data_IF_583625186246
#
_entry.id   IF_583625186246
#
_cell.length_a   1.000
_cell.length_b   1.000
_cell.length_c   1.000
_cell.angle_alpha   90.00
_cell.angle_beta   90.00
_cell.angle_gamma   90.00
#
_symmetry.space_group_name_H-M   'P 1'
#
loop_
_entity.id
_entity.type
_entity.pdbx_description
1 polymer ?
2 non-polymer ?
3 water ?
#
# COMPACT_ATOMS: atom_id res chain seq x y z
N UNK A 7 -21.85 -6.59 1.14
CA UNK A 7 -21.66 -7.97 1.61
C UNK A 7 -20.19 -8.22 1.95
N UNK A 8 -19.26 -7.83 1.07
CA UNK A 8 -17.85 -8.01 1.47
C UNK A 8 -17.58 -7.19 2.72
N UNK A 9 -16.72 -7.65 3.62
CA UNK A 9 -16.48 -6.99 4.90
C UNK A 9 -15.57 -5.76 4.80
N UNK A 10 -15.91 -4.85 3.91
CA UNK A 10 -15.20 -3.59 3.82
C UNK A 10 -15.83 -2.64 4.84
N UNK A 11 -14.98 -1.90 5.57
CA UNK A 11 -15.49 -0.98 6.58
C UNK A 11 -14.64 0.28 6.60
N UNK A 12 -15.26 1.37 7.08
CA UNK A 12 -14.55 2.63 7.31
C UNK A 12 -14.87 3.01 8.75
N UNK A 13 -14.23 2.37 9.73
CA UNK A 13 -14.65 2.54 11.13
C UNK A 13 -14.20 3.85 11.76
N UNK A 14 -13.31 4.62 11.14
CA UNK A 14 -12.78 5.84 11.73
C UNK A 14 -12.54 6.92 10.68
N UNK A 15 -12.70 8.18 11.09
CA UNK A 15 -12.06 9.31 10.44
C UNK A 15 -11.07 9.91 11.42
N UNK A 16 -10.10 10.64 10.88
CA UNK A 16 -9.01 11.19 11.68
C UNK A 16 -8.64 12.56 11.16
N UNK A 17 -8.49 13.52 12.07
CA UNK A 17 -7.93 14.83 11.75
C UNK A 17 -6.41 14.74 11.67
N UNK A 18 -5.85 15.17 10.55
CA UNK A 18 -4.40 15.09 10.34
C UNK A 18 -3.84 16.43 9.89
N UNK A 24 -3.92 20.66 7.22
CA UNK A 24 -4.96 20.18 8.12
C UNK A 24 -6.22 19.73 7.36
N UNK A 25 -6.54 18.44 7.47
CA UNK A 25 -7.69 17.88 6.75
C UNK A 25 -8.07 16.58 7.44
N UNK A 26 -9.10 15.92 6.89
CA UNK A 26 -9.61 14.70 7.48
C UNK A 26 -9.29 13.53 6.55
N UNK A 27 -8.91 12.39 7.14
CA UNK A 27 -8.76 11.16 6.39
C UNK A 27 -9.72 10.10 6.95
N UNK A 28 -10.01 9.13 6.09
CA UNK A 28 -10.93 8.03 6.39
C UNK A 28 -10.16 6.72 6.28
N UNK A 29 -10.22 5.90 7.34
CA UNK A 29 -9.41 4.69 7.41
C UNK A 29 -10.23 3.48 6.98
N UNK A 30 -9.79 2.84 5.89
CA UNK A 30 -10.53 1.78 5.22
C UNK A 30 -9.94 0.43 5.60
N UNK A 31 -10.80 -0.52 5.95
CA UNK A 31 -10.42 -1.86 6.39
C UNK A 31 -11.16 -2.90 5.56
N UNK A 32 -10.51 -4.03 5.34
CA UNK A 32 -11.16 -5.22 4.79
C UNK A 32 -10.96 -6.37 5.77
N UNK A 33 -12.07 -6.95 6.23
CA UNK A 33 -12.04 -8.05 7.20
C UNK A 33 -11.15 -7.69 8.40
N UNK A 34 -11.25 -6.44 8.83
CA UNK A 34 -10.48 -5.95 9.96
C UNK A 34 -9.03 -5.60 9.69
N UNK A 35 -8.57 -5.66 8.45
CA UNK A 35 -7.21 -5.30 8.09
C UNK A 35 -7.20 -3.93 7.44
N UNK A 36 -6.40 -3.00 7.96
CA UNK A 36 -6.38 -1.67 7.37
C UNK A 36 -5.68 -1.67 6.02
N UNK A 37 -6.32 -1.09 5.02
CA UNK A 37 -5.80 -1.04 3.67
C UNK A 37 -5.25 0.32 3.29
N UNK A 38 -5.88 1.38 3.76
CA UNK A 38 -5.43 2.70 3.36
C UNK A 38 -6.05 3.75 4.28
N UNK A 39 -5.60 4.99 4.10
CA UNK A 39 -6.09 6.15 4.83
C UNK A 39 -6.20 7.25 3.77
N UNK A 40 -7.42 7.69 3.47
CA UNK A 40 -7.66 8.52 2.31
C UNK A 40 -8.54 9.71 2.67
N UNK A 41 -8.26 10.87 2.09
CA UNK A 41 -9.11 12.04 2.30
C UNK A 41 -10.27 12.01 1.31
N UNK A 42 -11.28 12.85 1.60
CA UNK A 42 -12.50 12.81 0.81
C UNK A 42 -12.22 13.01 -0.68
N UNK A 43 -11.35 13.96 -1.03
CA UNK A 43 -11.16 14.24 -2.45
C UNK A 43 -10.59 13.03 -3.18
N UNK A 44 -9.86 12.15 -2.49
CA UNK A 44 -9.40 10.92 -3.13
C UNK A 44 -10.54 9.94 -3.37
N UNK A 45 -11.56 9.93 -2.49
CA UNK A 45 -12.76 9.16 -2.78
C UNK A 45 -13.51 9.73 -3.99
N UNK A 46 -13.56 11.06 -4.10
CA UNK A 46 -14.26 11.69 -5.22
C UNK A 46 -13.61 11.31 -6.54
N UNK A 47 -12.27 11.31 -6.58
CA UNK A 47 -11.51 10.89 -7.76
C UNK A 47 -11.71 9.41 -8.04
N UNK A 48 -11.69 8.58 -7.00
CA UNK A 48 -11.97 7.16 -7.16
C UNK A 48 -13.31 6.95 -7.87
N UNK A 49 -14.33 7.66 -7.42
CA UNK A 49 -15.65 7.50 -8.01
C UNK A 49 -15.65 7.88 -9.47
N UNK A 50 -15.00 9.00 -9.81
CA UNK A 50 -14.95 9.44 -11.20
C UNK A 50 -14.20 8.44 -12.06
N UNK A 51 -13.10 7.90 -11.56
CA UNK A 51 -12.34 6.89 -12.30
C UNK A 51 -13.15 5.61 -12.50
N UNK A 52 -13.79 5.13 -11.42
CA UNK A 52 -14.57 3.90 -11.53
C UNK A 52 -15.74 4.07 -12.47
N UNK A 53 -16.46 5.19 -12.35
CA UNK A 53 -17.64 5.41 -13.19
C UNK A 53 -17.25 5.50 -14.66
N UNK A 54 -16.15 6.17 -14.98
CA UNK A 54 -15.71 6.19 -16.38
C UNK A 54 -15.35 4.80 -16.87
N UNK A 55 -14.68 4.01 -16.03
CA UNK A 55 -14.25 2.67 -16.45
C UNK A 55 -15.42 1.71 -16.55
N UNK A 56 -16.43 1.88 -15.70
CA UNK A 56 -17.59 0.99 -15.63
C UNK A 56 -18.87 1.77 -15.89
N UNK A 57 -18.88 2.59 -16.95
CA UNK A 57 -19.98 3.53 -17.15
C UNK A 57 -21.31 2.85 -17.46
N UNK A 58 -21.27 1.60 -17.88
CA UNK A 58 -22.51 0.84 -18.09
C UNK A 58 -23.17 0.42 -16.79
N UNK A 59 -22.62 0.77 -15.63
CA UNK A 59 -23.23 0.50 -14.33
C UNK A 59 -23.88 1.77 -13.78
N UNK A 60 -25.00 1.59 -13.07
CA UNK A 60 -25.62 2.69 -12.33
C UNK A 60 -24.99 2.74 -10.95
N UNK A 61 -23.96 3.58 -10.82
CA UNK A 61 -23.25 3.66 -9.54
C UNK A 61 -24.14 4.26 -8.47
N UNK A 62 -23.95 3.84 -7.22
CA UNK A 62 -24.58 4.56 -6.11
C UNK A 62 -23.98 5.95 -6.00
N UNK A 63 -24.67 6.79 -5.22
CA UNK A 63 -24.24 8.16 -5.00
C UNK A 63 -23.06 8.19 -4.02
N UNK A 64 -21.96 8.81 -4.42
CA UNK A 64 -20.92 9.11 -3.44
C UNK A 64 -21.43 10.22 -2.53
N UNK A 65 -21.18 10.14 -1.21
CA UNK A 65 -21.46 11.30 -0.35
C UNK A 65 -20.88 12.57 -0.97
N UNK A 66 -21.66 13.66 -0.88
CA UNK A 66 -21.39 14.86 -1.64
C UNK A 66 -20.70 15.94 -0.81
N UNK A 67 -20.61 17.12 -1.41
CA UNK A 67 -20.00 18.26 -0.75
C UNK A 67 -21.08 19.12 -0.07
N UNK A 68 -20.62 20.08 0.73
CA UNK A 68 -21.54 20.82 1.57
C UNK A 68 -21.19 22.30 1.52
N UNK A 69 -22.17 23.18 1.67
CA UNK A 69 -21.90 24.62 1.62
C UNK A 69 -21.34 25.20 2.92
N UNK A 70 -20.97 24.35 3.88
CA UNK A 70 -20.38 24.79 5.14
C UNK A 70 -19.34 23.75 5.54
N UNK A 71 -18.44 24.14 6.44
CA UNK A 71 -17.48 23.18 6.98
C UNK A 71 -18.20 22.18 7.87
N UNK A 72 -17.66 20.96 7.94
CA UNK A 72 -18.36 19.86 8.57
C UNK A 72 -18.04 19.75 10.05
N UNK A 73 -19.07 19.55 10.86
CA UNK A 73 -18.89 19.28 12.28
C UNK A 73 -18.39 17.85 12.48
N UNK A 74 -18.04 17.54 13.74
CA UNK A 74 -17.66 16.17 14.10
C UNK A 74 -18.76 15.18 13.73
N UNK A 75 -20.02 15.51 14.05
CA UNK A 75 -21.13 14.62 13.70
C UNK A 75 -21.24 14.44 12.20
N UNK A 76 -21.01 15.50 11.44
CA UNK A 76 -21.12 15.41 9.98
C UNK A 76 -19.94 14.68 9.35
N UNK A 77 -18.76 14.78 9.95
CA UNK A 77 -17.67 13.92 9.52
C UNK A 77 -18.02 12.45 9.76
N UNK A 78 -18.71 12.15 10.86
CA UNK A 78 -19.11 10.77 11.11
C UNK A 78 -20.14 10.31 10.09
N UNK A 79 -21.07 11.20 9.70
CA UNK A 79 -22.04 10.85 8.67
C UNK A 79 -21.36 10.61 7.33
N UNK A 80 -20.39 11.45 6.97
CA UNK A 80 -19.64 11.25 5.73
C UNK A 80 -18.87 9.94 5.77
N UNK A 81 -18.27 9.61 6.92
CA UNK A 81 -17.60 8.33 7.10
C UNK A 81 -18.55 7.16 6.84
N UNK A 82 -19.73 7.21 7.46
CA UNK A 82 -20.73 6.18 7.24
C UNK A 82 -21.15 6.10 5.78
N UNK A 83 -21.31 7.25 5.12
CA UNK A 83 -21.68 7.25 3.71
C UNK A 83 -20.61 6.64 2.83
N UNK A 84 -19.34 6.92 3.13
CA UNK A 84 -18.26 6.34 2.35
C UNK A 84 -18.18 4.84 2.56
N UNK A 85 -18.45 4.40 3.78
CA UNK A 85 -18.50 2.97 4.04
C UNK A 85 -19.62 2.30 3.25
N UNK A 86 -20.81 2.92 3.24
CA UNK A 86 -21.93 2.34 2.50
C UNK A 86 -21.64 2.31 1.00
N UNK A 87 -21.04 3.37 0.47
CA UNK A 87 -20.63 3.39 -0.93
C UNK A 87 -19.69 2.22 -1.24
N UNK A 88 -18.64 2.05 -0.43
CA UNK A 88 -17.67 0.99 -0.69
C UNK A 88 -18.30 -0.39 -0.51
N UNK A 89 -19.20 -0.56 0.47
CA UNK A 89 -19.89 -1.83 0.63
C UNK A 89 -20.59 -2.24 -0.66
N UNK A 90 -21.20 -1.26 -1.35
CA UNK A 90 -21.91 -1.56 -2.58
C UNK A 90 -20.96 -1.86 -3.73
N UNK A 91 -20.01 -0.96 -4.01
CA UNK A 91 -19.19 -1.15 -5.21
C UNK A 91 -18.20 -2.29 -5.02
N UNK A 92 -17.67 -2.49 -3.81
CA UNK A 92 -16.72 -3.59 -3.63
C UNK A 92 -17.40 -4.95 -3.66
N UNK A 93 -18.72 -5.00 -3.53
CA UNK A 93 -19.43 -6.28 -3.56
C UNK A 93 -19.73 -6.72 -4.98
N UNK A 94 -19.32 -5.95 -5.97
CA UNK A 94 -19.42 -6.31 -7.38
C UNK A 94 -18.02 -6.70 -7.82
N UNK A 95 -17.83 -7.97 -8.18
CA UNK A 95 -16.47 -8.51 -8.31
C UNK A 95 -15.63 -7.71 -9.31
N UNK A 96 -16.19 -7.41 -10.49
CA UNK A 96 -15.36 -6.77 -11.52
C UNK A 96 -14.95 -5.38 -11.08
N UNK A 97 -15.73 -4.72 -10.22
CA UNK A 97 -15.37 -3.40 -9.76
C UNK A 97 -14.44 -3.48 -8.55
N UNK A 98 -14.76 -4.37 -7.61
CA UNK A 98 -13.95 -4.50 -6.41
C UNK A 98 -12.56 -5.03 -6.67
N UNK A 99 -12.39 -5.81 -7.73
CA UNK A 99 -11.11 -6.40 -8.07
C UNK A 99 -10.40 -5.64 -9.20
N UNK A 100 -10.97 -4.52 -9.63
CA UNK A 100 -10.38 -3.71 -10.69
C UNK A 100 -9.03 -3.16 -10.26
N UNK A 101 -8.18 -2.86 -11.25
CA UNK A 101 -6.91 -2.21 -10.96
C UNK A 101 -7.12 -0.90 -10.23
N UNK A 102 -8.17 -0.15 -10.61
CA UNK A 102 -8.46 1.14 -9.98
C UNK A 102 -8.72 0.96 -8.48
N UNK A 103 -9.60 0.01 -8.13
CA UNK A 103 -9.92 -0.20 -6.72
C UNK A 103 -8.74 -0.77 -5.95
N UNK A 104 -8.00 -1.69 -6.57
CA UNK A 104 -6.87 -2.30 -5.88
C UNK A 104 -5.77 -1.27 -5.63
N UNK A 105 -5.56 -0.34 -6.56
CA UNK A 105 -4.63 0.77 -6.33
C UNK A 105 -5.12 1.67 -5.21
N UNK A 106 -6.43 1.98 -5.20
CA UNK A 106 -6.99 2.83 -4.16
C UNK A 106 -6.77 2.23 -2.78
N UNK A 107 -6.99 0.93 -2.64
CA UNK A 107 -6.95 0.20 -1.37
C UNK A 107 -5.53 -0.24 -1.05
N UNK A 108 -4.58 0.69 -1.12
CA UNK A 108 -3.19 0.39 -0.81
C UNK A 108 -2.53 1.66 -0.29
N UNK A 109 -1.37 1.47 0.34
CA UNK A 109 -0.54 2.57 0.81
C UNK A 109 0.58 2.82 -0.18
N UNK A 110 0.95 4.09 -0.34
CA UNK A 110 2.07 4.45 -1.21
C UNK A 110 3.42 4.07 -0.57
N UNK B 8 22.60 0.20 11.03
CA UNK B 8 22.58 -1.19 10.58
C UNK B 8 23.32 -1.32 9.26
N UNK B 9 24.29 -2.22 9.20
CA UNK B 9 25.06 -2.44 7.96
C UNK B 9 24.32 -3.35 6.98
N UNK B 10 23.06 -3.01 6.68
CA UNK B 10 22.31 -3.75 5.67
C UNK B 10 22.51 -3.05 4.33
N UNK B 11 22.68 -3.84 3.28
CA UNK B 11 22.92 -3.30 1.96
C UNK B 11 22.27 -4.22 0.93
N UNK B 12 22.07 -3.69 -0.27
CA UNK B 12 21.61 -4.50 -1.40
C UNK B 12 22.64 -4.32 -2.51
N UNK B 13 23.78 -5.02 -2.46
CA UNK B 13 24.88 -4.71 -3.38
C UNK B 13 24.66 -5.17 -4.81
N UNK B 14 23.80 -6.15 -5.06
CA UNK B 14 23.64 -6.71 -6.39
C UNK B 14 22.21 -7.10 -6.64
N UNK B 15 21.84 -7.12 -7.92
CA UNK B 15 20.63 -7.76 -8.40
C UNK B 15 21.06 -8.83 -9.40
N UNK B 16 20.16 -9.79 -9.65
CA UNK B 16 20.47 -10.89 -10.57
C UNK B 16 19.23 -11.26 -11.36
N UNK B 17 19.43 -11.56 -12.64
CA UNK B 17 18.37 -12.16 -13.45
C UNK B 17 18.36 -13.65 -13.19
N UNK B 18 17.20 -14.19 -12.84
CA UNK B 18 17.09 -15.60 -12.50
C UNK B 18 15.90 -16.20 -13.25
N UNK B 19 15.88 -17.53 -13.29
CA UNK B 19 14.74 -18.28 -13.81
C UNK B 19 14.33 -19.31 -12.78
N UNK B 20 13.05 -19.31 -12.41
CA UNK B 20 12.56 -20.24 -11.40
C UNK B 20 11.11 -20.56 -11.70
N UNK B 21 10.77 -21.85 -11.64
CA UNK B 21 9.40 -22.30 -11.91
C UNK B 21 8.90 -21.77 -13.25
N UNK B 22 9.80 -21.76 -14.24
CA UNK B 22 9.45 -21.34 -15.59
C UNK B 22 9.22 -19.87 -15.79
N UNK B 23 9.54 -19.02 -14.81
CA UNK B 23 9.42 -17.58 -14.95
C UNK B 23 10.81 -16.94 -14.89
N UNK B 24 11.01 -15.90 -15.70
CA UNK B 24 12.23 -15.12 -15.64
C UNK B 24 11.93 -13.82 -14.91
N UNK B 25 12.78 -13.46 -13.94
CA UNK B 25 12.55 -12.25 -13.15
C UNK B 25 13.85 -11.89 -12.45
N UNK B 26 13.85 -10.75 -11.77
CA UNK B 26 15.03 -10.21 -11.11
C UNK B 26 14.89 -10.36 -9.61
N UNK B 27 15.97 -10.77 -8.93
CA UNK B 27 16.01 -10.76 -7.48
C UNK B 27 17.09 -9.80 -7.00
N UNK B 28 16.91 -9.29 -5.78
CA UNK B 28 17.83 -8.34 -5.14
C UNK B 28 18.47 -9.04 -3.96
N UNK B 29 19.81 -9.06 -3.92
CA UNK B 29 20.55 -9.79 -2.90
C UNK B 29 20.78 -8.88 -1.70
N UNK B 30 20.22 -9.23 -0.54
CA UNK B 30 20.32 -8.43 0.68
C UNK B 30 21.45 -8.98 1.54
N UNK B 31 22.36 -8.10 1.98
CA UNK B 31 23.54 -8.48 2.75
C UNK B 31 23.59 -7.75 4.08
N UNK B 32 24.19 -8.41 5.08
CA UNK B 32 24.59 -7.78 6.32
C UNK B 32 26.07 -8.09 6.51
N UNK B 33 26.92 -7.09 6.29
CA UNK B 33 28.37 -7.20 6.53
C UNK B 33 28.94 -8.52 6.02
N UNK B 34 28.76 -8.76 4.72
CA UNK B 34 29.36 -9.92 4.09
C UNK B 34 28.49 -11.15 4.03
N UNK B 35 27.44 -11.25 4.84
CA UNK B 35 26.56 -12.41 4.85
C UNK B 35 25.34 -12.10 3.99
N UNK B 36 25.11 -12.91 2.96
CA UNK B 36 23.87 -12.77 2.20
C UNK B 36 22.72 -13.32 3.04
N UNK B 37 21.76 -12.46 3.35
CA UNK B 37 20.63 -12.88 4.18
C UNK B 37 19.57 -13.56 3.34
N UNK B 38 19.27 -12.98 2.17
CA UNK B 38 18.15 -13.46 1.38
C UNK B 38 18.28 -12.85 -0.01
N UNK B 39 17.46 -13.36 -0.93
CA UNK B 39 17.38 -12.85 -2.29
C UNK B 39 15.90 -12.73 -2.63
N UNK B 40 15.43 -11.52 -2.88
CA UNK B 40 13.99 -11.26 -2.99
C UNK B 40 13.66 -10.48 -4.25
N UNK B 41 12.54 -10.83 -4.89
CA UNK B 41 12.07 -10.04 -6.01
C UNK B 41 11.32 -8.79 -5.52
N UNK B 42 11.13 -7.83 -6.43
CA UNK B 42 10.53 -6.55 -6.06
C UNK B 42 9.13 -6.71 -5.45
N UNK B 43 8.32 -7.61 -5.99
CA UNK B 43 6.97 -7.70 -5.47
C UNK B 43 6.97 -8.19 -4.02
N UNK B 44 8.01 -8.91 -3.59
CA UNK B 44 8.11 -9.27 -2.18
C UNK B 44 8.39 -8.05 -1.31
N UNK B 45 9.21 -7.11 -1.78
CA UNK B 45 9.37 -5.83 -1.07
C UNK B 45 8.06 -5.04 -1.05
N UNK B 46 7.30 -5.09 -2.15
CA UNK B 46 6.04 -4.36 -2.20
C UNK B 46 5.06 -4.92 -1.18
N UNK B 47 5.02 -6.25 -1.05
CA UNK B 47 4.17 -6.87 -0.04
C UNK B 47 4.67 -6.55 1.37
N UNK B 48 5.99 -6.68 1.59
CA UNK B 48 6.57 -6.28 2.87
C UNK B 48 6.17 -4.86 3.25
N UNK B 49 6.18 -3.94 2.29
CA UNK B 49 5.87 -2.54 2.59
C UNK B 49 4.43 -2.38 3.10
N UNK B 50 3.46 -2.96 2.38
CA UNK B 50 2.08 -2.86 2.86
C UNK B 50 1.95 -3.46 4.25
N UNK B 51 2.64 -4.58 4.49
CA UNK B 51 2.55 -5.24 5.79
C UNK B 51 3.15 -4.36 6.89
N UNK B 52 4.31 -3.76 6.63
CA UNK B 52 4.94 -2.93 7.66
C UNK B 52 4.13 -1.68 7.94
N UNK B 53 3.54 -1.07 6.90
CA UNK B 53 2.71 0.11 7.11
C UNK B 53 1.53 -0.23 8.01
N UNK B 54 1.07 -1.47 7.94
CA UNK B 54 -0.05 -1.94 8.74
C UNK B 54 0.38 -2.34 10.14
N UNK B 55 1.43 -3.18 10.26
CA UNK B 55 1.85 -3.71 11.56
C UNK B 55 2.56 -2.67 12.42
N UNK B 56 3.13 -1.65 11.82
CA UNK B 56 3.82 -0.58 12.54
C UNK B 56 3.21 0.76 12.16
N UNK B 57 1.89 0.87 12.32
CA UNK B 57 1.16 2.04 11.84
C UNK B 57 1.48 3.31 12.62
N UNK B 58 2.03 3.20 13.82
CA UNK B 58 2.43 4.37 14.59
C UNK B 58 3.84 4.85 14.29
N UNK B 59 4.52 4.22 13.35
CA UNK B 59 5.85 4.64 12.92
C UNK B 59 5.76 5.29 11.55
N UNK B 60 6.68 6.21 11.28
CA UNK B 60 6.75 6.89 9.99
C UNK B 60 7.86 6.24 9.16
N UNK B 61 7.47 5.64 8.01
CA UNK B 61 8.12 4.91 6.94
C UNK B 61 8.32 5.80 5.73
N UNK B 62 9.41 5.65 4.99
CA UNK B 62 9.44 6.17 3.63
C UNK B 62 8.44 5.40 2.76
N UNK B 63 8.06 6.03 1.66
CA UNK B 63 7.34 5.30 0.63
C UNK B 63 8.27 4.27 0.00
N UNK B 64 7.69 3.24 -0.59
CA UNK B 64 8.55 2.24 -1.22
C UNK B 64 9.14 2.83 -2.49
N UNK B 65 10.46 2.81 -2.66
CA UNK B 65 11.04 3.36 -3.88
C UNK B 65 11.11 2.33 -4.98
N UNK B 66 11.76 2.67 -6.09
CA UNK B 66 11.89 1.74 -7.18
C UNK B 66 10.67 1.51 -8.02
N UNK B 67 9.67 2.40 -7.99
CA UNK B 67 8.45 2.16 -8.74
C UNK B 67 8.66 2.33 -10.23
N UNK B 68 8.14 1.37 -11.02
CA UNK B 68 8.06 1.52 -12.48
C UNK B 68 7.02 0.56 -13.03
N UNK B 69 6.02 1.06 -13.76
CA UNK B 69 4.92 0.18 -14.20
C UNK B 69 5.22 -0.63 -15.44
N UNK B 70 6.28 -0.32 -16.17
CA UNK B 70 6.65 -1.02 -17.39
C UNK B 70 7.88 -1.88 -17.14
N UNK B 71 8.39 -2.51 -18.20
CA UNK B 71 9.62 -3.29 -18.04
C UNK B 71 10.79 -2.33 -17.79
N UNK B 72 11.74 -2.79 -16.97
CA UNK B 72 12.83 -1.94 -16.52
C UNK B 72 14.10 -2.23 -17.33
N UNK B 73 14.81 -1.16 -17.70
CA UNK B 73 16.14 -1.28 -18.28
C UNK B 73 17.14 -1.69 -17.20
N UNK B 74 18.36 -2.04 -17.64
CA UNK B 74 19.39 -2.35 -16.65
C UNK B 74 19.68 -1.14 -15.76
N UNK B 75 19.68 0.06 -16.34
CA UNK B 75 19.89 1.26 -15.53
C UNK B 75 18.76 1.40 -14.49
N UNK B 76 17.53 1.12 -14.89
CA UNK B 76 16.41 1.21 -13.96
C UNK B 76 16.50 0.14 -12.88
N UNK B 77 16.91 -1.08 -13.23
CA UNK B 77 17.10 -2.12 -12.22
C UNK B 77 18.14 -1.69 -11.19
N UNK B 78 19.21 -1.05 -11.64
CA UNK B 78 20.22 -0.58 -10.70
C UNK B 78 19.67 0.50 -9.78
N UNK B 79 18.84 1.40 -10.33
CA UNK B 79 18.18 2.41 -9.50
C UNK B 79 17.19 1.78 -8.53
N UNK B 80 16.51 0.72 -8.96
CA UNK B 80 15.60 0.02 -8.07
C UNK B 80 16.37 -0.63 -6.93
N UNK B 81 17.48 -1.28 -7.25
CA UNK B 81 18.39 -1.82 -6.24
C UNK B 81 18.83 -0.74 -5.26
N UNK B 82 19.28 0.40 -5.79
CA UNK B 82 19.74 1.51 -4.95
C UNK B 82 18.64 1.98 -4.00
N UNK B 83 17.41 2.14 -4.52
CA UNK B 83 16.30 2.53 -3.68
C UNK B 83 15.97 1.51 -2.61
N UNK B 84 15.91 0.22 -2.98
CA UNK B 84 15.63 -0.82 -2.00
C UNK B 84 16.66 -0.80 -0.86
N UNK B 85 17.93 -0.58 -1.19
CA UNK B 85 18.94 -0.51 -0.14
C UNK B 85 18.67 0.65 0.81
N UNK B 86 18.40 1.83 0.25
CA UNK B 86 18.08 3.00 1.07
C UNK B 86 16.85 2.74 1.92
N UNK B 87 15.83 2.12 1.34
CA UNK B 87 14.61 1.80 2.08
C UNK B 87 14.90 0.88 3.26
N UNK B 88 15.62 -0.21 3.01
CA UNK B 88 15.92 -1.19 4.07
C UNK B 88 16.81 -0.59 5.16
N UNK B 89 17.81 0.20 4.76
CA UNK B 89 18.63 0.93 5.74
C UNK B 89 17.75 1.76 6.66
N UNK B 90 16.78 2.47 6.08
CA UNK B 90 15.94 3.35 6.89
C UNK B 90 14.96 2.56 7.76
N UNK B 91 14.36 1.52 7.21
CA UNK B 91 13.36 0.76 7.97
C UNK B 91 14.03 -0.05 9.08
N UNK B 92 15.13 -0.73 8.76
CA UNK B 92 15.81 -1.56 9.75
C UNK B 92 16.49 -0.73 10.82
N UNK B 93 16.79 0.54 10.55
CA UNK B 93 17.39 1.39 11.57
C UNK B 93 16.38 1.83 12.63
N UNK B 94 15.10 1.56 12.42
CA UNK B 94 14.08 1.68 13.47
C UNK B 94 14.11 0.35 14.20
N UNK B 95 14.71 0.34 15.40
CA UNK B 95 15.08 -0.92 16.02
C UNK B 95 13.87 -1.84 16.21
N UNK B 96 12.71 -1.26 16.55
CA UNK B 96 11.53 -2.10 16.77
C UNK B 96 11.15 -2.84 15.50
N UNK B 97 11.34 -2.21 14.35
CA UNK B 97 11.01 -2.88 13.09
C UNK B 97 12.12 -3.82 12.67
N UNK B 98 13.37 -3.36 12.73
CA UNK B 98 14.48 -4.18 12.31
C UNK B 98 14.62 -5.47 13.09
N UNK B 99 14.24 -5.46 14.38
CA UNK B 99 14.39 -6.63 15.24
C UNK B 99 13.17 -7.53 15.25
N UNK B 100 12.08 -7.12 14.60
CA UNK B 100 10.81 -7.82 14.69
C UNK B 100 10.86 -9.19 14.00
N UNK B 101 9.98 -10.08 14.45
CA UNK B 101 9.87 -11.38 13.80
C UNK B 101 9.53 -11.23 12.31
N UNK B 102 8.70 -10.24 11.96
CA UNK B 102 8.30 -10.11 10.57
C UNK B 102 9.49 -9.72 9.70
N UNK B 103 10.40 -8.89 10.22
CA UNK B 103 11.60 -8.57 9.46
C UNK B 103 12.55 -9.76 9.41
N UNK B 104 12.67 -10.51 10.51
CA UNK B 104 13.50 -11.71 10.46
C UNK B 104 12.94 -12.71 9.45
N UNK B 105 11.60 -12.81 9.37
CA UNK B 105 11.00 -13.69 8.38
C UNK B 105 11.32 -13.22 6.97
N UNK B 106 11.25 -11.91 6.75
CA UNK B 106 11.58 -11.38 5.42
C UNK B 106 13.04 -11.63 5.07
N UNK B 107 13.93 -11.46 6.05
CA UNK B 107 15.37 -11.60 5.83
C UNK B 107 15.86 -13.03 5.97
N UNK B 108 14.98 -14.01 5.91
CA UNK B 108 15.36 -15.41 6.01
C UNK B 108 15.14 -16.09 4.65
N UNK B 109 15.67 -17.30 4.54
CA UNK B 109 15.51 -18.10 3.32
C UNK B 109 14.02 -18.37 3.02
#
# INVERSE_FOLDING_TARGET
DYTEKQAVPISVPRYKHVEQNGEKFVVYNVYMAGRQLCSKRYREFAILHQNLKREFANFTFPRLPGKWPFSLSEQQLDARRRGLEEYLEKVCSIRVIGESDIMQEFLSES
DYTEKQAVPISVPRYKHVEQNGEKFVVYNVYMAGRQLCSKRYREFAILHQNLKREFANFTFPRLPGKWPFSLSEQQLDARRRGLEEYLEKVCSIRVIGESDIMQEFLSES
#
